data_IF_534920122500
#
_entry.id   IF_534920122500
#
_cell.length_a   1.000
_cell.length_b   1.000
_cell.length_c   1.000
_cell.angle_alpha   90.00
_cell.angle_beta   90.00
_cell.angle_gamma   90.00
#
_symmetry.space_group_name_H-M   'P 1'
#
loop_
_entity.id
_entity.type
_entity.pdbx_description
1 polymer ?
#
# COMPACT_ATOMS: atom_id res chain seq x y z
N UNK A 1 -1.08 -12.51 31.48
CA UNK A 1 -1.23 -12.50 30.31
C UNK A 1 -1.98 -14.08 29.43
N UNK A 2 -2.49 -13.82 28.42
CA UNK A 2 -3.49 -14.61 27.85
C UNK A 2 -2.08 -15.27 27.21
N UNK A 3 -1.83 -16.63 26.84
CA UNK A 3 -1.02 -16.89 25.45
C UNK A 3 -1.07 -16.31 24.07
N UNK A 4 0.04 -15.94 23.44
CA UNK A 4 0.35 -15.55 22.20
C UNK A 4 -0.63 -16.38 21.30
N UNK A 5 -1.63 -15.92 20.65
CA UNK A 5 -2.29 -16.72 19.54
C UNK A 5 -2.91 -16.07 18.04
N UNK A 6 -2.91 -16.62 17.13
CA UNK A 6 -3.63 -16.66 16.23
C UNK A 6 -4.53 -16.19 16.53
N UNK A 7 -5.55 -14.75 15.66
CA UNK A 7 -6.85 -14.40 15.93
C UNK A 7 -7.41 -14.00 14.84
N UNK A 8 -6.86 -14.04 13.51
CA UNK A 8 -7.25 -13.73 12.47
C UNK A 8 -6.09 -14.26 11.46
N UNK A 9 -7.36 -14.97 10.50
CA UNK A 9 -6.56 -15.44 9.32
C UNK A 9 -7.11 -14.14 7.79
N UNK A 10 -6.21 -13.40 7.16
CA UNK A 10 -6.54 -12.84 6.20
C UNK A 10 -6.07 -13.11 5.07
N UNK A 11 -7.04 -13.27 3.80
CA UNK A 11 -6.31 -13.63 2.66
C UNK A 11 -6.71 -12.43 1.41
N UNK A 12 -6.35 -11.90 0.31
CA UNK A 12 -6.20 -10.98 -0.63
C UNK A 12 -6.19 -11.19 -1.90
N UNK A 13 -7.59 -11.85 -2.58
CA UNK A 13 -7.25 -12.97 -3.94
C UNK A 13 -6.89 -11.97 -4.91
N UNK A 14 -6.93 -10.73 -5.17
CA UNK A 14 -6.68 -9.93 -5.82
C UNK A 14 -5.61 -8.54 -5.93
N UNK A 15 -4.69 -8.38 -5.98
CA UNK A 15 -3.94 -7.26 -5.56
C UNK A 15 -4.79 -6.13 -5.47
N UNK A 16 -4.84 -5.17 -4.36
CA UNK A 16 -5.57 -4.53 -4.35
C UNK A 16 -6.58 -3.98 -3.95
N UNK A 17 -7.89 -5.34 -3.91
CA UNK A 17 -8.86 -5.83 -3.69
C UNK A 17 -9.04 -5.97 -2.28
N UNK A 18 -10.73 -6.06 -1.31
CA UNK A 18 -10.56 -6.44 -0.45
C UNK A 18 -10.32 -7.48 0.41
N UNK A 19 -9.93 -7.58 1.72
CA UNK A 19 -9.82 -8.99 1.98
C UNK A 19 -10.82 -9.76 2.24
N UNK A 20 -10.68 -11.33 2.46
CA UNK A 20 -11.41 -12.13 3.20
C UNK A 20 -11.04 -13.25 4.70
N UNK A 21 -11.67 -12.78 5.55
CA UNK A 21 -11.26 -13.20 6.96
C UNK A 21 -11.38 -14.75 7.00
N UNK A 22 -10.37 -15.48 6.94
CA UNK A 22 -11.01 -17.39 7.17
C UNK A 22 -10.59 -17.71 8.51
N UNK A 23 -11.29 -18.78 8.40
CA UNK A 23 -10.68 -19.53 10.17
C UNK A 23 -9.73 -20.65 9.89
N UNK A 24 -9.63 -20.79 8.98
CA UNK A 24 -8.25 -21.79 8.41
C UNK A 24 -7.72 -21.57 7.20
N UNK A 25 -6.13 -21.93 6.69
CA UNK A 25 -5.70 -21.67 5.81
C UNK A 25 -4.62 -22.50 5.48
N UNK A 26 -4.59 -23.16 4.19
CA UNK A 26 -3.07 -23.84 3.86
C UNK A 26 -2.23 -22.88 3.65
N UNK A 27 -1.12 -23.35 3.63
CA UNK A 27 0.31 -22.52 3.86
C UNK A 27 1.54 -23.16 2.50
N UNK A 28 1.39 -22.11 1.96
CA UNK A 28 2.24 -22.37 0.99
C UNK A 28 3.91 -21.44 0.86
N UNK A 29 4.76 -22.44 0.34
CA UNK A 29 5.52 -21.44 0.25
C UNK A 29 5.57 -19.84 -0.53
N UNK A 30 4.72 -20.14 -1.26
CA UNK A 30 4.45 -18.82 -1.97
C UNK A 30 3.70 -17.75 -1.00
N UNK A 31 3.14 -18.39 0.37
CA UNK A 31 1.83 -17.53 1.07
C UNK A 31 0.78 -18.19 0.94
N UNK A 32 -0.35 -18.04 1.53
CA UNK A 32 -1.53 -18.21 2.42
C UNK A 32 -2.07 -18.61 0.89
N UNK A 33 -2.70 -19.77 0.48
CA UNK A 33 -3.68 -20.29 -0.43
C UNK A 33 -4.63 -19.30 -0.33
N UNK A 34 -4.83 -18.73 -2.02
CA UNK A 34 -5.92 -17.71 -2.96
C UNK A 34 -4.76 -16.35 -2.70
N UNK A 35 -4.17 -15.66 -2.00
CA UNK A 35 -3.54 -14.88 -1.66
C UNK A 35 -2.75 -14.24 -2.25
N UNK A 36 -3.19 -12.79 -2.92
CA UNK A 36 -2.59 -12.65 -4.21
C UNK A 36 -2.23 -13.26 -5.48
N UNK A 37 -3.37 -14.24 -6.09
CA UNK A 37 -3.13 -15.02 -7.00
C UNK A 37 -3.26 -14.30 -8.20
N UNK A 38 -4.01 -13.72 -8.13
CA UNK A 38 -4.60 -12.34 -9.19
C UNK A 38 -4.01 -11.18 -9.23
N UNK A 39 -4.08 -10.46 -9.92
CA UNK A 39 -3.52 -8.73 -10.02
C UNK A 39 -4.19 -8.39 -11.57
N UNK A 40 -4.57 -7.70 -11.47
CA UNK A 40 -5.25 -6.31 -12.18
C UNK A 40 -3.53 -5.71 -13.22
N UNK A 41 -4.06 -6.13 -14.28
CA UNK A 41 -2.33 -5.03 -15.06
C UNK A 41 -3.50 -4.30 -16.68
N UNK A 42 -2.49 -3.95 -16.69
CA UNK A 42 -2.54 -2.59 -18.15
C UNK A 42 -2.31 -4.00 -18.99
N UNK A 43 -2.84 -3.43 -20.55
CA UNK A 43 -2.28 -4.40 -21.72
C UNK A 43 -0.77 -4.76 -21.99
N UNK A 44 -0.05 -3.70 -21.50
CA UNK A 44 1.61 -4.24 -21.67
C UNK A 44 2.04 -4.60 -20.05
N UNK A 45 1.23 -5.77 -19.44
CA UNK A 45 1.29 -6.18 -18.05
C UNK A 45 1.97 -5.38 -17.08
N UNK A 46 1.65 -4.33 -17.17
CA UNK A 46 2.28 -3.23 -15.90
C UNK A 46 1.02 -3.23 -14.63
N UNK A 47 1.19 -3.36 -13.37
CA UNK A 47 0.35 -3.58 -12.23
C UNK A 47 -0.35 -2.23 -12.31
N UNK A 48 -1.65 -2.46 -11.67
CA UNK A 48 -3.09 -1.79 -11.60
C UNK A 48 -3.14 -1.99 -10.08
N UNK A 49 -2.69 -0.72 -9.36
CA UNK A 49 -2.99 -0.85 -7.88
C UNK A 49 -3.93 0.06 -7.25
N UNK A 50 -3.97 -0.40 -5.96
CA UNK A 50 -5.21 0.41 -4.99
C UNK A 50 -4.21 2.17 -4.52
N UNK A 51 -2.59 2.20 -4.63
CA UNK A 51 -2.08 3.39 -4.87
C UNK A 51 -2.87 4.49 -6.28
N UNK A 52 -3.29 4.15 -6.90
CA UNK A 52 -3.80 4.59 -7.99
C UNK A 52 -5.37 5.15 -8.45
N UNK A 53 -5.82 3.45 -7.74
CA UNK A 53 -7.07 3.75 -8.21
C UNK A 53 -7.61 2.71 -6.82
N UNK A 54 -8.26 3.66 -5.96
CA UNK A 54 -8.20 3.31 -4.47
C UNK A 54 -9.85 2.70 -4.21
N UNK A 55 -10.51 2.98 -5.02
CA UNK A 55 -11.97 2.27 -5.05
C UNK A 55 -11.66 0.77 -5.45
N UNK A 56 -10.85 0.17 -5.71
CA UNK A 56 -10.68 -1.04 -5.73
C UNK A 56 -10.32 -2.16 -4.87
N UNK A 57 -10.31 -1.58 -3.59
CA UNK A 57 -10.67 -1.94 -2.54
C UNK A 57 -11.95 -2.09 -1.47
N UNK A 58 -12.79 -1.43 -2.29
CA UNK A 58 -14.45 -1.66 -1.94
C UNK A 58 -14.67 -2.77 -2.72
N UNK A 59 -13.90 -3.61 -3.78
CA UNK A 59 -14.42 -4.89 -4.16
C UNK A 59 -14.60 -6.13 -3.51
N UNK A 60 -15.16 -6.86 -2.73
CA UNK A 60 -15.71 -8.25 -2.40
C UNK A 60 -15.30 -8.63 -2.78
N UNK A 61 -14.49 -10.19 -2.19
CA UNK A 61 -14.92 -11.68 -3.14
C UNK A 61 -15.29 -12.61 -2.01
N UNK A 62 -16.02 -13.24 -2.72
CA UNK A 62 -16.38 -15.11 -1.86
C UNK A 62 -15.47 -15.90 -2.71
N UNK A 63 -15.23 -17.06 -1.50
CA UNK A 63 -14.81 -18.20 -2.04
C UNK A 63 -15.91 -18.88 -2.77
N UNK A 64 -15.28 -19.76 -3.98
CA UNK A 64 -16.86 -21.24 -4.36
C UNK A 64 -14.85 -22.01 -4.66
N UNK A 65 -15.79 -23.05 -4.21
CA UNK A 65 -14.92 -24.64 -4.22
C UNK A 65 -14.41 -24.42 -6.00
N UNK A 66 -14.69 -23.64 -6.50
CA UNK A 66 -14.10 -24.11 -7.95
C UNK A 66 -13.64 -22.49 -8.69
N UNK A 67 -13.77 -21.70 -7.65
CA UNK A 67 -13.21 -19.85 -8.03
C UNK A 67 -13.90 -18.94 -7.15
N UNK A 68 -14.24 -17.96 -7.51
CA UNK A 68 -14.76 -16.93 -6.93
C UNK A 68 -16.11 -15.81 -7.34
N UNK A 69 -16.62 -15.14 -6.36
CA UNK A 69 -17.62 -14.40 -6.77
C UNK A 69 -16.91 -12.92 -6.21
N UNK A 70 -16.98 -11.78 -7.04
CA UNK A 70 -16.58 -10.47 -6.94
C UNK A 70 -18.01 -10.10 -6.74
N UNK A 71 -18.35 -9.11 -5.86
CA UNK A 71 -19.03 -7.67 -5.76
C UNK A 71 -18.66 -6.52 -5.85
N UNK A 72 -19.22 -5.23 -6.07
CA UNK A 72 -18.75 -4.16 -5.76
C UNK A 72 -20.14 -3.31 -6.22
N UNK A 73 -20.13 -2.31 -5.50
CA UNK A 73 -21.33 -1.40 -5.58
C UNK A 73 -21.76 -0.94 -6.66
N UNK A 74 -23.20 -1.02 -7.20
CA UNK A 74 -23.38 -0.34 -8.81
C UNK A 74 -23.58 -2.04 -9.73
N UNK A 75 -22.59 -2.71 -9.12
CA UNK A 75 -21.95 -3.97 -10.24
C UNK A 75 -22.67 -4.98 -10.43
N UNK A 76 -23.29 -5.64 -11.19
CA UNK A 76 -23.55 -7.21 -10.99
C UNK A 76 -22.59 -7.92 -10.97
N UNK A 77 -22.87 -9.01 -9.91
CA UNK A 77 -22.11 -10.25 -9.47
C UNK A 77 -21.03 -10.67 -10.85
N UNK A 78 -19.98 -10.55 -10.53
CA UNK A 78 -19.19 -11.70 -11.12
C UNK A 78 -18.82 -12.55 -10.59
N UNK A 79 -19.05 -13.99 -11.20
CA UNK A 79 -18.53 -14.60 -11.08
C UNK A 79 -17.52 -15.45 -12.16
N UNK A 80 -16.41 -15.82 -10.85
CA UNK A 80 -15.34 -16.13 -11.86
C UNK A 80 -14.74 -17.97 -11.39
N UNK A 81 -14.60 -18.87 -12.59
CA UNK A 81 -14.48 -20.29 -12.05
C UNK A 81 -13.08 -20.39 -13.07
N UNK A 82 -12.10 -21.40 -12.07
CA UNK A 82 -10.71 -21.76 -13.01
C UNK A 82 -10.91 -22.40 -14.21
N UNK A 83 -12.33 -22.83 -14.22
CA UNK A 83 -12.51 -23.63 -16.16
C UNK A 83 -12.65 -22.66 -16.71
N UNK A 84 -12.98 -21.92 -16.68
CA UNK A 84 -13.31 -20.60 -17.56
C UNK A 84 -12.07 -19.94 -18.24
N UNK A 85 -11.02 -19.90 -17.74
CA UNK A 85 -9.96 -18.80 -17.98
C UNK A 85 -9.29 -19.72 -19.29
N UNK A 86 -8.95 -18.45 -20.09
CA UNK A 86 -8.45 -18.84 -21.48
C UNK A 86 -6.77 -19.42 -21.35
N UNK A 87 -6.21 -19.10 -19.88
CA UNK A 87 -4.83 -19.59 -19.52
C UNK A 87 -3.88 -19.31 -20.39
N UNK A 88 -3.67 -18.49 -21.32
CA UNK A 88 -2.71 -17.95 -22.14
C UNK A 88 -1.55 -17.18 -21.62
N UNK A 89 -0.55 -17.86 -21.78
CA UNK A 89 0.87 -16.98 -21.02
C UNK A 89 0.80 -15.15 -21.30
N UNK A 90 0.89 -14.82 -20.72
CA UNK A 90 1.08 -12.71 -21.10
C UNK A 90 1.93 -12.55 -20.18
N UNK A 91 3.04 -11.67 -20.67
CA UNK A 91 3.72 -11.08 -19.48
C UNK A 91 2.62 -10.00 -18.53
N UNK A 92 3.64 -10.27 -16.95
CA UNK A 92 3.03 -9.77 -15.68
C UNK A 92 4.46 -8.93 -15.51
N UNK A 93 4.39 -7.49 -14.93
CA UNK A 93 5.33 -6.77 -14.50
C UNK A 93 4.63 -6.35 -12.84
N UNK A 94 5.98 -6.88 -11.59
CA UNK A 94 5.30 -6.60 -10.05
C UNK A 94 6.82 -5.53 -10.24
N UNK A 95 6.48 -4.38 -9.46
CA UNK A 95 7.97 -3.47 -9.28
C UNK A 95 8.43 -3.84 -11.00
N UNK A 96 10.14 -4.41 -10.18
CA UNK A 96 11.19 -4.90 -11.16
C UNK A 96 11.28 -6.20 -11.52
N UNK A 97 10.11 -6.67 -11.51
CA UNK A 97 10.13 -8.54 -11.33
C UNK A 97 9.24 -9.07 -12.49
N UNK A 98 9.84 -8.87 -13.92
CA UNK A 98 8.68 -9.33 -14.96
C UNK A 98 8.78 -11.13 -15.05
N UNK A 99 7.70 -11.46 -15.14
CA UNK A 99 7.18 -12.98 -15.38
C UNK A 99 5.97 -13.43 -15.98
N UNK A 100 5.99 -14.57 -16.88
CA UNK A 100 4.68 -14.89 -16.95
C UNK A 100 3.78 -15.32 -16.05
N UNK A 101 2.36 -14.88 -16.61
CA UNK A 101 1.10 -14.95 -16.27
C UNK A 101 0.04 -15.90 -16.96
N UNK A 102 -1.42 -15.59 -16.39
CA UNK A 102 -1.88 -16.50 -17.31
C UNK A 102 -2.87 -15.68 -17.09
N UNK A 103 -3.87 -15.48 -18.60
CA UNK A 103 -5.13 -14.33 -18.63
C UNK A 103 -6.19 -15.57 -18.22
N UNK A 104 -7.36 -14.53 -17.73
CA UNK A 104 -8.44 -15.40 -17.31
C UNK A 104 -9.79 -15.00 -18.69
N UNK A 105 -10.69 -14.10 -17.74
CA UNK A 105 -12.18 -14.35 -19.19
C UNK A 105 -11.86 -12.53 -19.60
N UNK A 106 -13.06 -12.33 -20.77
CA UNK A 106 -12.59 -11.08 -21.06
C UNK A 106 -13.84 -10.60 -20.07
N UNK A 107 -14.94 -11.61 -19.77
CA UNK A 107 -15.70 -10.30 -19.09
C UNK A 107 -14.99 -10.26 -17.63
N UNK A 108 -14.19 -11.04 -16.93
CA UNK A 108 -13.23 -10.40 -15.68
C UNK A 108 -12.78 -8.67 -16.01
N UNK A 109 -12.03 -8.62 -17.03
CA UNK A 109 -11.70 -7.51 -17.95
C UNK A 109 -12.37 -6.39 -17.75
N UNK A 110 -13.86 -7.12 -18.66
CA UNK A 110 -14.39 -5.34 -18.68
C UNK A 110 -15.06 -5.13 -17.49
N UNK A 111 -15.50 -6.13 -16.53
CA UNK A 111 -16.11 -6.01 -14.87
C UNK A 111 -15.51 -4.94 -13.83
N UNK A 112 -13.64 -5.66 -14.32
CA UNK A 112 -12.91 -4.92 -13.32
C UNK A 112 -12.39 -3.53 -14.13
N UNK A 113 -12.33 -3.29 -15.56
CA UNK A 113 -12.18 -2.11 -16.23
C UNK A 113 -13.14 -0.96 -15.99
N UNK A 114 -14.36 -1.40 -15.79
CA UNK A 114 -15.79 -0.38 -15.69
C UNK A 114 -15.32 0.06 -14.03
N UNK A 115 -14.90 -0.67 -12.85
CA UNK A 115 -14.68 0.01 -11.57
C UNK A 115 -12.92 0.60 -11.65
N UNK A 116 -12.34 0.25 -12.27
CA UNK A 116 -10.65 0.86 -12.73
C UNK A 116 -11.32 2.57 -13.34
N UNK A 117 -12.07 2.47 -14.67
CA UNK A 117 -12.40 3.57 -15.19
C UNK A 117 -11.38 3.53 -16.78
N UNK A 118 -10.87 2.19 -16.90
CA UNK A 118 -9.77 2.05 -17.97
C UNK A 118 -9.41 0.45 -18.05
N UNK A 119 -9.43 0.38 -19.48
CA UNK A 119 -9.07 -0.85 -19.71
C UNK A 119 -7.85 -1.73 -18.98
N UNK A 120 -8.51 -3.16 -18.32
CA UNK A 120 -7.56 -3.26 -17.78
C UNK A 120 -7.66 -4.92 -17.76
N UNK A 121 -6.92 -5.69 -17.51
CA UNK A 121 -6.92 -7.57 -17.59
C UNK A 121 -6.84 -7.95 -16.21
N UNK A 122 -7.67 -9.30 -15.76
CA UNK A 122 -7.60 -9.68 -14.76
C UNK A 122 -6.37 -11.01 -15.13
N UNK A 123 -5.14 -11.28 -14.21
CA UNK A 123 -4.00 -11.86 -14.80
C UNK A 123 -4.24 -12.96 -13.62
N UNK A 124 -3.99 -14.22 -13.55
CA UNK A 124 -3.59 -15.06 -12.36
C UNK A 124 -2.61 -15.58 -12.81
N UNK A 125 -1.57 -15.85 -11.53
CA UNK A 125 -0.35 -16.53 -11.49
C UNK A 125 0.10 -17.71 -11.78
N UNK A 126 -1.27 -18.46 -11.45
CA UNK A 126 -0.85 -20.09 -12.08
C UNK A 126 -1.65 -20.45 -10.37
N UNK A 127 -1.69 -22.12 -10.29
CA UNK A 127 -1.55 -22.82 -8.96
C UNK A 127 0.33 -22.60 -8.45
N UNK A 128 0.75 -22.94 -9.03
CA UNK A 128 2.11 -22.57 -8.55
C UNK A 128 2.61 -21.07 -9.15
N UNK A 129 3.39 -20.31 -8.58
CA UNK A 129 3.50 -18.93 -9.44
C UNK A 129 5.23 -19.31 -9.81
N UNK A 130 5.04 -18.51 -11.00
CA UNK A 130 6.68 -18.91 -11.48
C UNK A 130 7.75 -17.63 -10.97
N UNK A 131 7.03 -16.88 -10.35
CA UNK A 131 7.91 -15.89 -9.82
C UNK A 131 8.76 -16.27 -8.61
N UNK A 132 10.02 -16.09 -9.04
CA UNK A 132 10.91 -16.39 -7.89
C UNK A 132 11.43 -15.01 -7.39
N UNK A 133 11.89 -14.78 -6.19
CA UNK A 133 12.66 -13.21 -5.79
C UNK A 133 13.92 -14.06 -4.88
N UNK A 134 15.22 -13.76 -5.45
CA UNK A 134 16.20 -14.24 -4.80
C UNK A 134 16.34 -14.18 -3.16
N UNK A 135 15.81 -13.16 -2.76
CA UNK A 135 15.86 -12.51 -1.08
C UNK A 135 14.95 -13.59 -0.78
N UNK A 136 14.04 -14.50 -0.98
CA UNK A 136 12.88 -15.23 -0.67
C UNK A 136 13.61 -16.29 -0.75
N UNK A 137 13.99 -17.20 -1.77
CA UNK A 137 14.29 -18.33 -2.09
C UNK A 137 13.72 -18.91 -2.60
N UNK A 138 12.33 -18.49 -2.82
CA UNK A 138 11.14 -19.10 -3.54
C UNK A 138 10.24 -18.26 -4.42
N UNK A 139 9.35 -19.39 -5.20
CA UNK A 139 8.54 -18.42 -5.89
C UNK A 139 7.45 -17.84 -4.76
N UNK A 140 6.73 -16.35 -5.06
CA UNK A 140 5.91 -15.19 -4.25
C UNK A 140 4.87 -15.32 -5.49
N UNK A 141 3.75 -15.00 -5.16
CA UNK A 141 2.49 -14.51 -6.12
C UNK A 141 2.79 -13.54 -6.64
N UNK A 142 1.45 -12.05 -6.73
CA UNK A 142 1.16 -11.41 -6.88
C UNK A 142 1.61 -10.51 -5.82
N UNK A 143 1.88 -10.56 -4.73
CA UNK A 143 2.54 -10.04 -3.57
C UNK A 143 3.81 -8.57 -3.27
N UNK A 144 3.86 -7.86 -2.61
CA UNK A 144 5.11 -6.57 -2.93
C UNK A 144 5.92 -7.61 -2.86
N UNK A 145 6.52 -7.96 -2.12
CA UNK A 145 8.43 -8.21 -1.91
C UNK A 145 7.81 -9.91 -1.14
N UNK A 146 7.16 -10.11 0.19
CA UNK A 146 7.19 -11.22 0.75
C UNK A 146 5.43 -11.95 0.60
N UNK A 147 5.64 -13.15 0.91
CA UNK A 147 4.20 -13.88 1.23
C UNK A 147 3.44 -13.83 2.10
N UNK A 148 3.75 -13.84 3.31
CA UNK A 148 2.87 -13.39 4.43
C UNK A 148 3.70 -11.90 5.12
N UNK A 149 2.66 -11.36 5.43
CA UNK A 149 2.38 -10.08 6.73
C UNK A 149 1.89 -10.52 7.74
N UNK A 150 2.77 -10.13 9.08
CA UNK A 150 2.01 -10.54 10.72
C UNK A 150 1.86 -8.98 11.22
N UNK A 151 0.87 -8.75 11.88
CA UNK A 151 0.65 -7.89 12.65
C UNK A 151 -0.01 -8.45 14.18
N UNK A 152 0.75 -7.54 14.89
CA UNK A 152 -0.04 -7.58 16.29
C UNK A 152 -0.93 -6.88 16.73
N UNK A 153 -2.75 -7.21 17.27
CA UNK A 153 -3.82 -6.50 18.36
C UNK A 153 -2.82 -5.54 18.92
N UNK A 154 -2.12 -5.39 19.59
CA UNK A 154 -1.32 -4.30 20.31
C UNK A 154 -0.79 -3.54 19.83
N UNK A 155 -0.28 -3.99 18.49
CA UNK A 155 0.73 -3.29 18.09
C UNK A 155 -0.54 -1.80 16.97
N UNK A 156 -1.83 -2.72 17.36
CA UNK A 156 -2.62 -1.67 16.15
C UNK A 156 -3.33 -0.62 17.56
N UNK A 157 -3.64 -1.07 18.15
CA UNK A 157 -4.24 -0.34 19.48
C UNK A 157 -3.40 0.60 19.90
N UNK A 158 -2.15 0.00 20.12
CA UNK A 158 -0.53 1.29 20.36
C UNK A 158 -1.32 2.40 19.09
N UNK A 159 -0.80 1.84 18.06
CA UNK A 159 -1.24 3.16 16.89
C UNK A 159 -2.62 3.62 17.53
N UNK A 160 -3.84 3.12 17.69
CA UNK A 160 -5.06 3.88 17.66
C UNK A 160 -4.77 5.18 18.79
N UNK A 161 -4.46 4.62 20.07
CA UNK A 161 -3.94 5.72 21.25
C UNK A 161 -3.51 6.81 20.43
N UNK A 162 -2.08 6.58 19.80
CA UNK A 162 -1.37 7.35 19.57
C UNK A 162 -2.34 8.28 18.44
N UNK A 163 -3.11 8.00 17.51
CA UNK A 163 -3.95 8.48 16.13
C UNK A 163 -5.10 9.12 17.02
N UNK A 164 -5.28 9.91 15.82
CA UNK A 164 -6.63 11.15 16.53
C UNK A 164 -7.61 10.12 15.67
N UNK A 165 -7.63 9.45 14.56
CA UNK A 165 -8.26 8.73 14.01
C UNK A 165 -8.55 6.99 14.55
N UNK A 166 -9.87 6.43 14.33
CA UNK A 166 -9.49 4.96 14.26
C UNK A 166 -8.87 4.21 13.50
N UNK A 167 -8.04 3.05 13.26
CA UNK A 167 -7.46 2.54 12.34
C UNK A 167 -7.98 1.33 12.63
N UNK A 168 -8.20 0.70 11.37
CA UNK A 168 -8.55 -1.13 11.48
C UNK A 168 -7.53 -1.94 10.72
N UNK A 169 -7.26 -2.83 11.31
CA UNK A 169 -6.22 -4.21 10.75
C UNK A 169 -6.17 -3.99 9.22
N UNK A 170 -7.56 -4.33 8.61
CA UNK A 170 -7.79 -3.92 7.04
C UNK A 170 -7.09 -3.30 6.27
N UNK A 171 -6.08 -2.12 6.92
CA UNK A 171 -5.45 -0.72 6.34
C UNK A 171 -4.42 -1.20 6.08
N UNK A 172 -3.92 -2.67 7.10
CA UNK A 172 -2.69 -2.78 6.79
C UNK A 172 -2.41 -3.94 6.14
N UNK A 173 -3.57 -4.93 5.09
CA UNK A 173 -3.83 -6.11 4.58
C UNK A 173 -2.79 -6.98 4.87
N UNK A 174 -3.08 -6.83 6.41
CA UNK A 174 -2.04 -7.99 7.26
C UNK A 174 -2.76 -9.48 6.79
N UNK A 175 -2.03 -10.26 6.67
CA UNK A 175 -2.01 -11.69 6.81
C UNK A 175 -2.49 -12.37 8.07
N UNK A 176 -1.72 -12.69 8.76
CA UNK A 176 -1.96 -13.12 10.34
C UNK A 176 -1.98 -12.11 11.28
N UNK A 177 -2.92 -12.11 12.14
CA UNK A 177 -3.12 -11.09 12.67
C UNK A 177 -3.00 -12.03 14.59
N UNK A 178 -2.21 -11.65 15.35
CA UNK A 178 -1.93 -12.05 16.98
C UNK A 178 -2.13 -11.25 17.52
N UNK A 179 -2.54 -12.27 18.84
CA UNK A 179 -3.40 -11.59 20.13
C UNK A 179 -2.82 -11.78 20.86
N UNK A 180 -2.69 -11.04 22.28
CA UNK A 180 -1.84 -12.17 23.51
C UNK A 180 -0.83 -11.59 23.38
N UNK A 181 -0.15 -10.60 23.19
CA UNK A 181 1.56 -9.84 23.20
C UNK A 181 1.11 -8.35 23.77
N UNK A 182 2.50 -7.89 24.22
CA UNK A 182 2.98 -6.48 24.09
C UNK A 182 2.88 -5.73 22.87
N UNK A 183 2.89 -4.58 22.67
CA UNK A 183 2.91 -3.97 21.59
C UNK A 183 4.08 -4.06 21.06
N UNK A 184 3.89 -4.10 19.46
CA UNK A 184 5.47 -4.70 18.92
C UNK A 184 6.23 -5.60 19.32
N UNK A 185 5.74 -6.86 19.83
CA UNK A 185 6.39 -7.57 20.38
C UNK A 185 6.94 -8.31 18.80
N UNK A 186 6.32 -8.44 18.02
CA UNK A 186 7.11 -9.14 16.41
C UNK A 186 7.62 -8.60 16.42
N UNK A 187 8.44 -7.10 16.44
CA UNK A 187 9.34 -6.53 16.35
C UNK A 187 10.71 -7.65 16.32
N UNK A 188 10.42 -8.10 17.72
CA UNK A 188 11.64 -8.96 18.79
C UNK A 188 11.81 -10.58 17.65
N UNK A 189 10.81 -11.14 17.08
CA UNK A 189 10.67 -12.47 16.65
C UNK A 189 11.36 -12.47 15.76
N UNK A 190 12.48 -13.96 15.32
CA UNK A 190 13.34 -14.04 14.27
C UNK A 190 12.50 -15.37 13.86
N UNK A 191 12.27 -16.52 14.63
CA UNK A 191 11.45 -17.73 13.90
C UNK A 191 10.47 -18.04 15.19
N UNK A 192 8.87 -18.40 14.11
CA UNK A 192 8.01 -18.84 15.01
C UNK A 192 7.45 -19.89 14.69
N UNK A 193 6.88 -20.58 15.31
CA UNK A 193 5.58 -21.74 15.06
C UNK A 193 4.34 -21.20 15.49
N UNK A 194 2.89 -21.86 14.17
CA UNK A 194 1.99 -21.64 14.08
C UNK A 194 1.33 -22.81 13.59
N UNK A 195 0.91 -23.81 14.79
CA UNK A 195 0.25 -24.69 13.90
C UNK A 195 1.42 -25.84 13.94
N UNK A 196 1.48 -25.86 12.88
CA UNK A 196 2.11 -26.98 12.17
C UNK A 196 3.35 -26.20 11.33
N UNK A 197 3.53 -25.06 10.87
CA UNK A 197 3.96 -24.04 10.46
C UNK A 197 4.71 -23.56 10.77
N UNK A 198 6.23 -23.74 10.31
CA UNK A 198 7.36 -22.75 10.86
C UNK A 198 7.68 -21.51 10.06
N UNK A 199 7.51 -20.45 10.31
CA UNK A 199 7.74 -18.98 9.68
C UNK A 199 9.30 -18.23 10.04
N UNK A 200 9.85 -17.87 9.27
CA UNK A 200 10.98 -16.65 9.23
C UNK A 200 10.59 -14.97 9.48
N UNK A 201 10.81 -14.48 10.51
CA UNK A 201 10.61 -13.13 10.08
C UNK A 201 11.96 -12.31 9.53
N UNK A 202 11.34 -12.07 8.60
CA UNK A 202 12.24 -11.54 7.34
C UNK A 202 12.59 -10.36 7.40
N UNK A 203 11.88 -9.80 7.56
CA UNK A 203 11.91 -8.14 7.46
C UNK A 203 10.58 -7.09 7.99
N UNK A 204 10.85 -5.99 8.43
CA UNK A 204 10.23 -4.95 8.95
C UNK A 204 9.23 -4.52 7.71
N UNK A 205 8.18 -4.70 7.45
CA UNK A 205 6.98 -3.94 6.62
C UNK A 205 7.41 -2.59 6.31
N UNK A 206 7.69 -2.30 5.23
CA UNK A 206 7.84 -0.43 5.47
C UNK A 206 6.03 -0.30 4.81
N UNK A 207 5.75 0.71 5.23
CA UNK A 207 4.06 1.05 4.62
C UNK A 207 4.27 1.93 3.82
N UNK A 208 3.37 2.11 2.84
CA UNK A 208 2.79 3.12 1.75
C UNK A 208 1.55 3.56 1.77
N UNK A 209 1.11 4.30 1.26
CA UNK A 209 -0.02 5.29 0.64
C UNK A 209 -1.28 4.36 1.12
N UNK A 210 -1.14 3.06 0.10
CA UNK A 210 -2.20 2.44 0.40
C UNK A 210 -3.21 2.11 2.33
N UNK A 211 -2.11 2.50 2.78
CA UNK A 211 -2.68 2.27 4.79
C UNK A 211 -3.42 3.62 4.23
N UNK A 212 -3.41 4.76 4.01
CA UNK A 212 -4.59 6.02 3.81
C UNK A 212 -5.68 5.52 2.94
N UNK A 213 -5.78 4.58 2.39
CA UNK A 213 -7.14 4.14 1.62
C UNK A 213 -8.17 3.98 3.36
N UNK A 214 -9.12 5.16 2.80
CA UNK A 214 -10.61 4.58 3.52
C UNK A 214 -11.34 3.58 2.75
N UNK A 215 -10.95 1.98 3.32
CA UNK A 215 -11.60 1.06 3.25
C UNK A 215 -12.93 0.50 2.89
N UNK A 216 -13.85 1.53 3.21
CA UNK A 216 -15.29 1.50 3.24
C UNK A 216 -15.84 2.67 1.84
N UNK A 217 -14.98 3.71 2.44
CA UNK A 217 -15.07 4.59 0.89
C UNK A 217 -14.48 4.62 -0.46
N UNK A 218 -13.52 3.91 -0.98
CA UNK A 218 -12.57 3.83 -1.50
C UNK A 218 -11.21 4.95 -1.69
N UNK A 219 -11.38 5.60 -0.90
CA UNK A 219 -10.29 6.91 -1.54
C UNK A 219 -9.55 7.07 -0.05
N UNK A 220 -8.41 8.09 -0.27
CA UNK A 220 -7.76 8.02 0.36
C UNK A 220 -8.11 9.38 1.71
N UNK A 221 -7.82 9.04 3.06
CA UNK A 221 -7.96 9.71 3.87
C UNK A 221 -7.04 11.68 3.84
N UNK A 222 -7.78 12.07 3.41
CA UNK A 222 -7.11 13.54 3.39
C UNK A 222 -6.01 13.80 4.92
N UNK A 223 -6.46 13.29 5.70
CA UNK A 223 -5.59 13.37 7.26
C UNK A 223 -4.43 12.58 7.20
N UNK A 224 -4.44 12.22 5.52
CA UNK A 224 -3.18 11.14 5.53
C UNK A 224 -2.68 9.96 6.68
N UNK A 225 -3.35 9.74 7.94
CA UNK A 225 -3.23 8.89 8.37
C UNK A 225 -3.53 7.70 8.09
N UNK A 226 -2.75 6.46 8.83
CA UNK A 226 -2.39 6.04 9.78
C UNK A 226 -0.56 7.10 9.63
N UNK A 227 -0.14 7.17 8.02
CA UNK A 227 1.18 7.19 7.88
C UNK A 227 1.78 8.58 8.81
N UNK A 228 1.12 9.48 8.66
CA UNK A 228 1.19 10.55 9.79
C UNK A 228 1.59 10.40 11.47
N UNK A 229 0.70 9.69 11.41
CA UNK A 229 0.73 9.13 13.21
C UNK A 229 1.99 8.11 13.00
N UNK A 230 2.36 6.97 12.71
CA UNK A 230 3.40 5.98 12.35
C UNK A 230 4.67 6.79 12.13
N UNK A 231 4.70 7.55 11.66
CA UNK A 231 6.24 8.74 11.12
C UNK A 231 6.67 9.07 12.40
N UNK A 232 6.03 9.70 13.65
CA UNK A 232 5.88 10.10 15.11
C UNK A 232 7.21 9.22 15.86
N UNK A 233 7.18 7.61 15.66
CA UNK A 233 7.49 6.48 16.61
C UNK A 233 7.74 5.13 15.72
N UNK A 234 7.95 5.26 14.19
CA UNK A 234 7.98 4.05 13.35
C UNK A 234 8.72 4.49 12.43
N UNK A 235 8.98 5.71 12.21
CA UNK A 235 10.17 6.23 11.40
C UNK A 235 11.60 5.49 11.69
N UNK A 236 12.41 5.22 10.40
CA UNK A 236 13.65 5.62 10.27
C UNK A 236 14.62 6.38 10.01
N UNK A 237 16.01 6.55 9.95
CA UNK A 237 16.05 7.37 9.99
C UNK A 237 16.13 7.86 8.55
N UNK A 238 16.08 7.43 7.08
CA UNK A 238 15.84 7.67 6.59
C UNK A 238 14.22 7.68 5.87
N UNK A 239 13.48 8.42 6.66
CA UNK A 239 12.29 8.57 6.71
C UNK A 239 11.00 7.24 6.48
N UNK A 240 11.92 6.71 6.21
CA UNK A 240 10.74 4.83 6.10
C UNK A 240 10.37 4.68 7.32
N UNK A 241 8.53 4.20 7.03
CA UNK A 241 7.67 3.74 8.67
C UNK A 241 7.63 2.75 7.87
N UNK A 242 7.79 2.01 9.51
CA UNK A 242 7.55 0.67 9.67
C UNK A 242 6.28 0.28 10.52
N UNK A 243 5.74 -1.10 10.38
CA UNK A 243 4.50 -1.65 11.14
C UNK A 243 3.97 -2.78 10.12
N UNK A 244 4.65 -4.13 11.43
CA UNK A 244 4.29 -5.51 11.09
C UNK A 244 5.50 -6.09 10.42
N UNK A 245 5.41 -7.39 9.85
CA UNK A 245 6.90 -8.24 9.81
C UNK A 245 6.04 -8.90 8.79
N UNK A 246 7.03 -9.22 7.81
CA UNK A 246 7.16 -10.00 6.40
C UNK A 246 7.75 -11.02 7.14
N UNK A 247 6.92 -12.28 6.51
CA UNK A 247 7.26 -13.52 6.88
C UNK A 247 7.59 -14.23 5.37
N UNK A 248 8.08 -15.46 5.80
CA UNK A 248 8.16 -16.62 4.91
C UNK A 248 8.18 -17.67 5.69
N UNK A 249 7.43 -19.00 5.10
CA UNK A 249 6.97 -20.31 5.29
C UNK A 249 8.58 -21.28 5.31
N UNK A 250 8.38 -21.79 6.63
CA UNK A 250 10.25 -22.78 6.37
C UNK A 250 9.26 -24.41 5.80
N UNK A 251 7.98 -24.69 5.81
CA UNK A 251 7.19 -25.92 5.25
C UNK A 251 5.97 -25.23 5.00
N UNK A 252 5.31 -26.70 4.48
CA UNK A 252 3.70 -26.21 3.87
C UNK A 252 3.16 -26.99 5.14
N UNK A 253 1.80 -26.35 5.29
CA UNK A 253 0.69 -27.35 6.26
C UNK A 253 -0.60 -25.99 6.67
N UNK A 254 -1.67 -26.76 7.26
CA UNK A 254 -2.32 -25.86 7.77
C UNK A 254 -1.98 -25.00 8.93
N UNK A 255 -2.81 -23.58 9.21
CA UNK A 255 -3.03 -23.06 10.17
C UNK A 255 -4.60 -22.46 10.73
N UNK A 256 -4.79 -22.44 11.97
CA UNK A 256 -6.35 -22.65 12.06
C UNK A 256 -6.27 -21.15 12.94
N UNK A 257 -7.02 -20.25 13.05
CA UNK A 257 -7.36 -19.24 14.18
C UNK A 257 -7.63 -20.28 15.63
N UNK A 258 -6.80 -19.54 16.38
CA UNK A 258 -6.27 -19.81 17.84
C UNK A 258 -5.55 -20.53 17.65
N UNK A 259 -4.35 -21.38 17.28
CA UNK A 259 -3.48 -21.47 16.80
C UNK A 259 -2.23 -21.20 18.06
N UNK A 260 -1.42 -21.33 18.57
CA UNK A 260 -0.62 -20.85 19.63
C UNK A 260 0.27 -20.22 19.04
N UNK A 261 1.01 -18.92 18.56
CA UNK A 261 1.90 -18.70 18.38
C UNK A 261 3.41 -19.22 19.71
N UNK A 262 4.26 -19.57 18.70
CA UNK A 262 5.64 -19.99 19.80
C UNK A 262 6.68 -19.50 18.97
N UNK A 263 6.87 -18.62 20.01
CA UNK A 263 8.83 -18.17 19.55
C UNK A 263 9.99 -19.70 19.65
N UNK A 264 10.37 -19.32 18.86
CA UNK A 264 11.33 -20.19 18.43
C UNK A 264 12.73 -19.69 18.40
N UNK A 265 13.12 -18.59 18.27
CA UNK A 265 14.08 -18.06 17.98
C UNK A 265 13.72 -16.03 18.16
N UNK A 266 14.52 -15.28 18.94
CA UNK A 266 14.25 -13.82 18.99
C UNK A 266 15.94 -13.24 18.55
N UNK A 267 15.06 -12.14 17.69
CA UNK A 267 16.23 -11.32 17.86
C UNK A 267 16.18 -9.72 18.17
N UNK A 268 17.17 -8.55 17.97
CA UNK A 268 17.05 -7.72 18.28
C UNK A 268 15.59 -6.92 17.61
N UNK A 269 15.48 -5.92 17.96
CA UNK A 269 14.03 -5.55 17.19
C UNK A 269 14.76 -4.25 16.67
N UNK A 270 13.79 -3.67 15.75
CA UNK A 270 14.46 -2.21 15.34
C UNK A 270 14.07 -1.02 15.99
N UNK A 271 14.82 -0.46 16.34
CA UNK A 271 14.82 0.90 17.34
C UNK A 271 14.51 1.98 16.32
N UNK A 272 13.12 2.77 17.05
CA UNK A 272 13.16 3.77 16.05
C UNK A 272 12.66 5.16 17.00
N UNK A 273 13.30 6.24 16.73
CA UNK A 273 13.28 6.95 17.73
C UNK A 273 11.91 7.99 17.73
N UNK A 274 11.69 8.36 18.84
CA UNK A 274 10.25 9.32 19.01
C UNK A 274 10.64 10.79 18.48
N UNK A 275 9.56 11.12 17.77
CA UNK A 275 10.00 12.48 17.06
C UNK A 275 8.33 13.06 17.73
N UNK A 276 8.54 14.51 18.34
CA UNK A 276 7.33 15.16 17.94
C UNK A 276 6.36 14.87 17.39
N UNK A 277 5.32 15.49 17.32
CA UNK A 277 3.98 15.63 15.95
C UNK A 277 4.13 16.55 15.43
N UNK A 278 4.45 16.80 14.73
CA UNK A 278 4.20 18.20 14.05
C UNK A 278 3.05 19.26 14.46
N UNK A 279 3.42 20.32 15.05
CA UNK A 279 2.12 21.07 15.04
C UNK A 279 1.12 21.57 14.54
N UNK A 280 -0.05 20.65 14.79
CA UNK A 280 -1.18 21.22 14.17
C UNK A 280 -1.44 22.51 14.60
N UNK A 281 -1.45 24.16 13.63
CA UNK A 281 -1.48 25.20 13.86
C UNK A 281 -2.71 24.89 14.58
N UNK A 282 -3.03 25.11 15.85
CA UNK A 282 -3.91 25.28 16.71
C UNK A 282 -4.39 26.55 16.21
N UNK A 283 -5.96 26.90 15.83
CA UNK A 283 -6.44 27.88 15.70
C UNK A 283 -7.32 28.06 16.88
N UNK A 284 -6.25 28.38 18.23
CA UNK A 284 -7.40 28.49 19.77
C UNK A 284 -6.15 29.64 20.36
N UNK A 285 -6.44 30.65 19.38
CA UNK A 285 -6.02 32.03 20.18
C UNK A 285 -6.94 32.82 19.89
N UNK A 286 -8.30 32.85 21.06
CA UNK A 286 -9.46 34.12 21.00
C UNK A 286 -8.66 35.49 21.47
N UNK A 287 -8.28 36.01 20.47
CA UNK A 287 -8.27 38.01 20.91
C UNK A 287 -7.34 38.21 19.99
N UNK A 288 -7.39 38.61 18.66
CA UNK A 288 -6.82 39.42 17.73
C UNK A 288 -8.22 40.09 16.83
N UNK A 289 -9.18 41.23 16.57
CA UNK A 289 -9.69 41.57 16.03
C UNK A 289 -10.01 40.89 14.40
N UNK A 290 -11.60 41.03 14.47
CA UNK A 290 -12.26 40.52 13.25
C UNK A 290 -12.04 41.30 12.03
N UNK A 291 -10.42 40.72 11.71
CA UNK A 291 -10.91 40.77 10.22
C UNK A 291 -11.99 40.16 9.30
N UNK A 292 -12.86 40.08 9.06
CA UNK A 292 -13.03 39.10 8.01
C UNK A 292 -12.80 38.75 6.84
N UNK A 293 -12.12 37.35 7.12
CA UNK A 293 -11.50 36.57 5.98
C UNK A 293 -12.57 36.64 4.86
N UNK A 294 -13.27 37.03 4.24
CA UNK A 294 -13.67 37.11 3.14
C UNK A 294 -13.10 36.99 1.84
N UNK A 295 -13.14 35.73 1.31
CA UNK A 295 -12.94 35.16 -0.23
C UNK A 295 -11.65 34.13 0.40
N UNK A 296 -11.65 32.64 0.35
CA UNK A 296 -10.60 31.99 -0.37
C UNK A 296 -10.98 32.47 -2.02
N UNK A 297 -10.24 33.61 -2.51
CA UNK A 297 -10.02 33.48 -3.91
C UNK A 297 -9.61 31.91 -4.69
N UNK A 298 -10.81 31.59 -5.48
CA UNK A 298 -10.89 30.67 -6.21
C UNK A 298 -9.54 31.08 -7.13
N UNK A 299 -8.35 30.48 -7.06
CA UNK A 299 -7.04 30.90 -8.13
C UNK A 299 -7.35 30.24 -9.47
N UNK A 300 -7.69 30.92 -10.17
CA UNK A 300 -7.95 30.29 -11.95
C UNK A 300 -7.39 29.40 -12.32
N UNK A 301 -7.59 28.41 -12.87
CA UNK A 301 -6.73 27.49 -13.47
C UNK A 301 -6.08 28.39 -14.80
N UNK A 302 -4.64 27.87 -14.57
CA UNK A 302 -4.12 28.13 -15.29
C UNK A 302 -3.15 27.00 -16.23
N UNK A 303 -2.92 27.17 -17.40
CA UNK A 303 -1.76 26.39 -18.47
C UNK A 303 -0.56 27.06 -18.07
N UNK A 304 0.21 26.27 -17.38
CA UNK A 304 1.71 26.06 -17.20
C UNK A 304 2.19 25.10 -18.04
N UNK A 305 3.74 26.06 -18.45
CA UNK A 305 4.62 24.86 -18.61
C UNK A 305 5.71 24.35 -17.79
N UNK A 306 5.56 22.54 -18.17
CA UNK A 306 6.33 21.93 -17.21
C UNK A 306 7.62 21.35 -17.96
N UNK A 307 8.67 21.64 -17.10
CA UNK A 307 9.45 20.49 -17.83
C UNK A 307 10.44 19.83 -16.64
N UNK A 308 10.75 18.60 -17.19
CA UNK A 308 11.28 17.47 -16.65
C UNK A 308 12.46 16.84 -17.21
N UNK A 309 13.67 17.18 -16.56
CA UNK A 309 14.58 16.14 -17.36
C UNK A 309 15.06 16.67 -18.82
N UNK A 310 14.36 18.30 -19.38
CA UNK A 310 14.55 18.75 -20.08
C UNK A 310 13.18 18.16 -21.02
N UNK A 311 12.86 17.36 -21.00
CA UNK A 311 11.36 17.02 -21.54
C UNK A 311 9.93 18.07 -21.19
N UNK A 312 9.97 19.25 -21.81
CA UNK A 312 8.66 20.13 -22.23
C UNK A 312 6.96 19.39 -21.77
N UNK A 313 6.16 19.79 -20.88
CA UNK A 313 4.91 19.45 -21.55
C UNK A 313 3.86 20.65 -21.14
N UNK A 314 2.59 20.27 -21.35
CA UNK A 314 1.31 21.72 -20.87
C UNK A 314 0.96 20.91 -19.84
N UNK A 315 0.99 21.61 -18.99
CA UNK A 315 0.13 21.27 -17.30
C UNK A 315 -0.36 22.42 -17.03
N UNK A 316 -0.99 22.18 -15.37
CA UNK A 316 -1.97 23.42 -14.79
C UNK A 316 -1.22 23.62 -12.77
N UNK A 317 -1.63 23.89 -12.76
CA UNK A 317 -1.67 24.58 -10.77
C UNK A 317 -2.93 23.95 -10.30
N UNK A 318 -3.62 22.77 -10.30
CA UNK A 318 -4.00 21.84 -9.84
C UNK A 318 -3.78 20.23 -9.22
N UNK A 319 -3.11 19.96 -10.74
CA UNK A 319 -2.77 18.41 -10.36
C UNK A 319 -0.81 18.44 -9.82
N UNK A 320 -0.86 17.60 -8.98
CA UNK A 320 0.69 17.18 -8.89
C UNK A 320 1.48 16.96 -9.99
N UNK A 321 2.77 17.39 -9.85
CA UNK A 321 3.89 17.59 -11.21
C UNK A 321 3.95 16.20 -11.52
N UNK A 322 3.54 15.13 -10.16
CA UNK A 322 3.92 13.90 -10.74
C UNK A 322 2.79 13.09 -11.64
N UNK A 323 1.77 13.51 -10.99
CA UNK A 323 0.33 13.23 -11.97
C UNK A 323 0.36 14.30 -13.66
N UNK A 324 0.73 15.13 -13.86
CA UNK A 324 1.05 15.56 -15.32
C UNK A 324 2.06 15.32 -15.84
N UNK A 325 3.19 14.77 -15.53
CA UNK A 325 4.23 14.12 -15.83
C UNK A 325 4.36 12.70 -16.19
N UNK A 326 3.21 12.05 -15.88
CA UNK A 326 3.03 10.85 -16.53
C UNK A 326 1.35 10.63 -17.34
N UNK A 327 0.84 11.78 -17.17
CA UNK A 327 0.38 11.89 -18.03
C UNK A 327 1.00 12.34 -19.32
N UNK A 328 1.93 13.12 -19.52
CA UNK A 328 2.59 13.75 -20.52
C UNK A 328 3.81 12.26 -21.08
N UNK A 329 3.51 11.16 -20.21
CA UNK A 329 4.90 10.21 -20.63
C UNK A 329 5.88 10.45 -20.52
N UNK A 330 6.11 11.14 -19.24
CA UNK A 330 7.80 11.26 -18.57
C UNK A 330 7.70 10.64 -16.99
N UNK A 331 8.64 10.07 -17.17
CA UNK A 331 9.05 9.09 -15.95
C UNK A 331 9.27 9.91 -14.45
N UNK A 332 9.07 10.10 -13.67
CA UNK A 332 9.64 10.56 -12.35
C UNK A 332 9.42 9.58 -11.21
N UNK A 333 10.49 8.76 -10.56
CA UNK A 333 10.57 8.05 -9.81
C UNK A 333 9.76 7.48 -8.83
N UNK A 334 8.65 6.81 -8.53
CA UNK A 334 8.04 7.31 -7.35
C UNK A 334 7.26 5.89 -6.88
N UNK A 335 6.98 5.94 -4.97
CA UNK A 335 6.64 4.89 -4.52
C UNK A 335 5.42 5.39 -3.70
N UNK A 336 5.58 6.37 -3.15
CA UNK A 336 3.85 6.29 -2.03
C UNK A 336 3.16 7.76 -2.32
N UNK A 337 3.25 8.28 -3.14
CA UNK A 337 2.92 9.05 -3.77
C UNK A 337 1.87 10.13 -3.23
N UNK A 338 2.40 10.72 -1.80
CA UNK A 338 2.33 11.23 -0.49
C UNK A 338 3.35 12.26 -0.13
N UNK A 339 4.44 11.84 -0.56
CA UNK A 339 5.48 13.08 -0.53
C UNK A 339 6.35 12.60 0.91
N UNK A 340 6.03 11.31 1.18
CA UNK A 340 6.57 10.52 2.54
C UNK A 340 7.49 9.47 2.18
N UNK A 341 7.81 8.79 0.96
CA UNK A 341 8.90 7.74 0.96
C UNK A 341 10.66 8.64 0.60
N UNK A 342 10.03 9.49 -0.03
CA UNK A 342 11.46 10.55 -0.77
C UNK A 342 11.67 9.56 -2.09
N UNK A 343 11.27 8.84 -2.73
CA UNK A 343 11.52 8.16 -4.17
C UNK A 343 11.20 9.43 -5.12
N UNK A 344 9.96 10.12 -5.25
CA UNK A 344 9.39 11.13 -5.74
C UNK A 344 9.98 12.29 -5.79
N UNK A 345 11.60 12.80 -5.29
CA UNK A 345 12.35 13.44 -4.83
C UNK A 345 12.89 13.96 -6.11
N UNK A 346 12.76 15.51 -6.28
CA UNK A 346 12.96 16.32 -7.58
C UNK A 346 13.50 17.44 -7.25
N UNK A 347 14.66 17.94 -7.96
CA UNK A 347 14.87 19.06 -7.17
C UNK A 347 14.59 20.55 -8.40
N UNK A 348 14.20 21.57 -7.89
CA UNK A 348 13.34 22.52 -8.39
C UNK A 348 14.83 23.73 -8.98
N UNK A 349 14.62 23.11 -10.37
CA UNK A 349 15.79 24.20 -11.43
C UNK A 349 15.20 25.54 -11.67
N UNK A 350 13.74 26.00 -12.08
CA UNK A 350 13.13 27.23 -11.98
C UNK A 350 11.93 26.77 -11.65
N UNK A 351 11.27 27.84 -11.32
CA UNK A 351 9.85 28.15 -11.12
C UNK A 351 9.16 27.79 -9.77
N UNK A 352 7.97 27.90 -9.00
CA UNK A 352 7.35 27.63 -7.95
C UNK A 352 6.63 26.59 -7.78
N UNK A 353 6.99 25.72 -6.90
CA UNK A 353 6.18 24.79 -6.37
C UNK A 353 4.80 25.16 -5.09
N UNK A 354 4.06 24.52 -5.03
CA UNK A 354 3.24 24.43 -3.61
C UNK A 354 3.26 23.07 -3.04
N UNK A 355 4.22 22.88 -2.05
CA UNK A 355 4.18 21.89 -1.41
C UNK A 355 3.21 21.43 -0.64
N UNK A 356 2.02 20.25 -0.77
CA UNK A 356 0.85 20.26 0.17
C UNK A 356 1.18 19.72 1.36
N UNK A 357 1.22 20.07 2.70
CA UNK A 357 1.43 19.30 3.81
C UNK A 357 2.36 18.13 4.16
N UNK A 358 3.96 18.50 3.36
CA UNK A 358 4.61 17.11 3.05
C UNK A 358 5.06 16.96 4.34
N UNK A 359 4.90 16.05 5.32
CA UNK A 359 5.27 16.07 6.51
C UNK A 359 7.23 15.98 6.48
N UNK A 360 7.66 15.00 5.37
CA UNK A 360 9.10 14.54 5.62
C UNK A 360 9.69 16.12 4.92
N UNK A 361 8.91 17.19 4.33
CA UNK A 361 9.63 18.77 3.88
C UNK A 361 9.73 19.31 5.09
N UNK A 362 8.36 19.03 6.30
CA UNK A 362 8.69 19.92 7.33
C UNK A 362 9.79 19.01 8.59
N UNK A 363 10.28 18.48 8.05
CA UNK A 363 11.45 17.24 8.91
C UNK A 363 13.30 17.68 8.47
N UNK A 364 13.06 18.50 7.32
CA UNK A 364 14.23 19.17 6.68
C UNK A 364 14.47 20.30 6.67
N UNK A 365 14.40 21.00 7.85
CA UNK A 365 14.70 22.44 7.81
C UNK A 365 16.42 22.30 6.44
N UNK A 366 16.17 23.08 5.37
CA UNK A 366 17.14 23.66 4.37
C UNK A 366 17.26 22.20 3.30
N UNK A 367 15.47 22.46 2.64
CA UNK A 367 16.10 22.50 1.25
C UNK A 367 15.00 23.48 0.44
N UNK A 368 15.62 24.66 0.67
CA UNK A 368 15.43 25.17 -0.74
C UNK A 368 16.36 25.07 -2.14
N UNK A 369 15.17 24.44 -2.72
CA UNK A 369 15.11 23.56 -4.28
C UNK A 369 14.77 22.04 -4.16
N UNK A 370 14.02 21.70 -3.66
CA UNK A 370 13.92 20.37 -3.74
C UNK A 370 12.20 20.24 -3.36
N UNK A 371 11.31 19.44 -4.30
CA UNK A 371 10.29 19.12 -3.81
C UNK A 371 10.34 17.37 -4.29
N UNK A 372 9.09 16.83 -3.80
CA UNK A 372 8.39 15.67 -3.96
C UNK A 372 7.65 16.04 -5.21
N UNK A 373 7.71 15.31 -5.99
CA UNK A 373 6.90 16.10 -7.30
C UNK A 373 5.69 15.22 -6.95
N UNK A 374 5.18 13.96 -6.06
CA UNK A 374 3.95 13.48 -6.11
C UNK A 374 3.32 14.13 -5.09
N UNK A 375 3.29 14.96 -4.29
CA UNK A 375 2.85 15.70 -3.25
C UNK A 375 2.82 17.29 -3.62
N UNK A 376 3.50 18.24 -4.90
CA UNK A 376 3.55 19.41 -5.13
C UNK A 376 2.61 19.49 -6.24
N UNK A 377 1.98 20.65 -6.14
CA UNK A 377 1.22 21.44 -7.08
C UNK A 377 2.66 22.87 -7.89
N UNK A 378 2.35 22.53 -8.94
CA UNK A 378 3.06 24.36 -9.92
C UNK A 378 2.83 24.69 -9.29
N UNK A 379 3.14 26.24 -9.03
CA UNK A 379 2.19 27.71 -9.56
C UNK A 379 2.56 28.40 -10.33
N UNK A 380 3.79 28.29 -10.69
CA UNK A 380 4.45 28.58 -12.15
C UNK A 380 5.03 27.57 -13.32
N UNK A 381 5.03 28.36 -14.15
CA UNK A 381 6.29 27.40 -15.35
C UNK A 381 7.14 27.17 -14.50
N UNK A 382 7.38 25.81 -14.74
CA UNK A 382 8.56 25.06 -13.59
C UNK A 382 9.70 23.95 -14.37
N UNK A 383 10.96 24.08 -13.84
CA UNK A 383 11.46 22.86 -14.29
C UNK A 383 12.17 22.53 -13.32
N UNK A 384 12.30 20.99 -13.37
CA UNK A 384 12.96 19.94 -12.34
C UNK A 384 13.75 19.18 -12.90
N UNK A 385 14.98 18.55 -12.03
CA UNK A 385 16.09 17.76 -12.25
C UNK A 385 15.28 16.93 -11.42
N UNK A 386 15.55 15.20 -11.79
CA UNK A 386 15.46 14.01 -10.90
C UNK A 386 16.81 13.48 -10.04
#
# INVERSE_FOLDING_TARGET
MSLAHLSQINVYPVKSVGGISLSSSWVEFQGLSFDRRFMLATSDGTMVTARKYPQMVQVKASLLPNGFVFTAEGQRPLKLAYSDFKRQETQATVWKDSFAAYTTTDRANDWFSEIVGQNVELLYCGEQSNRVREKVGHNVSFADGYPVLLISEASLEELNRRSPEAHSMTQFRTNLVVSGTEPFAEDCWKTIRIGEVVFDIVKPCERCILTTVDTTKGAFRASKEPLKTLMTFRADESGGVFFGQNLVARNEGVITENDRIEVLEYQEGQFYAERPRPELADSSDSNSAMVKKEGAEKEEAKSLTLTVNGKSFVGNNRQTLLEQAETAGVIIPNKCRVGMCGACKVSIVAGKVNHEDVPVLKLAERFDNIAFACSCIPKTNCEVAI
#
